data_IF_756992190915
#
_entry.id   IF_756992190915
#
_cell.length_a   1.000
_cell.length_b   1.000
_cell.length_c   1.000
_cell.angle_alpha   90.00
_cell.angle_beta   90.00
_cell.angle_gamma   90.00
#
_symmetry.space_group_name_H-M   'P 1'
#
loop_
_entity.id
_entity.type
_entity.pdbx_description
1 polymer ?
#
# COMPACT_ATOMS: atom_id res chain seq x y z
N UNK A 1 40.64 -0.73 38.36
CA UNK A 1 41.75 -0.81 37.44
C UNK A 1 40.79 -1.62 35.60
N UNK A 2 41.02 -3.10 36.08
CA UNK A 2 40.68 -3.84 35.17
C UNK A 2 39.47 -4.19 35.00
N UNK A 3 38.56 -4.39 35.54
CA UNK A 3 37.05 -4.06 35.44
C UNK A 3 36.54 -2.77 34.69
N UNK A 4 37.17 -1.21 35.28
CA UNK A 4 36.48 -0.10 34.60
C UNK A 4 36.97 -0.39 32.71
N UNK A 5 38.50 -1.01 32.84
CA UNK A 5 38.77 -0.85 31.17
C UNK A 5 37.93 -2.06 30.99
N UNK A 6 37.36 -3.00 31.00
CA UNK A 6 36.63 -3.63 30.59
C UNK A 6 35.24 -3.40 30.29
N UNK A 7 34.63 -2.54 30.94
CA UNK A 7 33.24 -1.86 30.77
C UNK A 7 33.58 -0.83 29.95
N UNK A 8 34.41 0.45 29.77
CA UNK A 8 34.52 0.98 28.83
C UNK A 8 35.03 0.20 27.51
N UNK A 9 35.66 -0.81 27.25
CA UNK A 9 36.05 -1.59 26.15
C UNK A 9 34.65 -2.24 25.74
N UNK A 10 33.58 -2.64 26.59
CA UNK A 10 32.20 -2.65 26.21
C UNK A 10 31.25 -1.82 25.65
N UNK A 11 31.75 -0.71 26.22
CA UNK A 11 30.89 0.53 25.56
C UNK A 11 31.27 1.40 24.41
N UNK A 12 32.51 1.35 24.34
CA UNK A 12 32.95 1.11 22.97
C UNK A 12 32.76 0.80 21.90
N UNK A 13 32.70 -0.80 22.33
CA UNK A 13 31.93 -2.07 21.07
C UNK A 13 30.40 -2.00 21.00
N UNK A 14 29.59 -1.04 21.68
CA UNK A 14 28.31 -1.15 21.62
C UNK A 14 28.05 0.67 20.74
N UNK A 15 29.03 1.76 20.94
CA UNK A 15 29.15 2.54 20.32
C UNK A 15 29.46 2.34 18.71
N UNK A 16 30.32 1.28 18.85
CA UNK A 16 30.80 1.18 17.10
C UNK A 16 29.85 0.21 16.41
N UNK A 17 28.90 -0.87 17.15
CA UNK A 17 28.06 -1.61 16.42
C UNK A 17 26.71 -0.53 16.02
N UNK A 18 26.67 0.94 16.53
CA UNK A 18 25.36 1.50 17.20
C UNK A 18 25.40 2.33 15.08
N UNK A 19 26.62 2.66 14.82
CA UNK A 19 26.89 3.44 13.28
C UNK A 19 27.00 2.44 11.99
N UNK A 20 26.32 1.37 12.14
CA UNK A 20 26.34 0.54 11.21
C UNK A 20 24.62 0.46 9.84
N UNK A 21 24.95 1.01 9.11
CA UNK A 21 24.21 1.53 8.09
C UNK A 21 22.83 0.80 7.97
N UNK A 22 21.52 1.24 8.46
CA UNK A 22 20.37 0.30 8.53
C UNK A 22 20.26 -0.01 6.89
N UNK A 23 21.33 -1.42 6.18
CA UNK A 23 20.73 -1.59 4.66
C UNK A 23 19.37 -2.43 4.60
N UNK A 24 18.45 -1.88 4.87
CA UNK A 24 17.49 -2.45 4.50
C UNK A 24 16.08 -1.16 3.97
N UNK A 25 17.01 -1.21 2.67
CA UNK A 25 16.37 -0.27 1.40
C UNK A 25 16.23 -1.34 0.30
N UNK A 26 15.28 -1.82 0.43
CA UNK A 26 14.72 -2.82 -0.64
C UNK A 26 14.04 -1.90 -1.41
N UNK A 27 15.03 -1.17 -2.22
CA UNK A 27 14.61 -0.13 -3.82
C UNK A 27 13.80 -1.18 -4.45
N UNK A 28 12.36 -0.70 -4.59
CA UNK A 28 11.34 -1.42 -5.40
C UNK A 28 12.13 -1.63 -6.43
N UNK A 29 11.76 -2.56 -6.82
CA UNK A 29 12.44 -3.03 -8.79
C UNK A 29 12.15 -2.25 -9.87
N UNK A 30 13.14 -2.18 -10.79
CA UNK A 30 12.96 -0.72 -11.79
C UNK A 30 11.73 -0.69 -12.28
N UNK A 31 10.91 -1.97 -12.83
CA UNK A 31 9.60 -2.23 -13.82
C UNK A 31 8.24 -1.62 -12.89
N UNK A 32 8.70 -1.22 -11.77
CA UNK A 32 6.97 -0.72 -11.65
C UNK A 32 7.13 1.18 -11.53
N UNK A 33 8.29 1.27 -12.00
CA UNK A 33 8.45 2.65 -11.74
C UNK A 33 8.03 4.10 -12.95
N UNK A 34 6.99 3.77 -13.21
CA UNK A 34 6.07 4.89 -14.61
C UNK A 34 6.52 6.37 -13.52
N UNK A 35 6.84 7.18 -14.77
CA UNK A 35 6.81 8.91 -14.50
C UNK A 35 5.40 9.11 -14.96
N UNK A 36 4.51 8.51 -15.65
CA UNK A 36 3.25 8.76 -16.31
C UNK A 36 2.57 7.39 -16.14
N UNK A 37 1.22 7.99 -15.75
CA UNK A 37 0.52 6.91 -15.62
C UNK A 37 0.06 5.99 -16.96
N UNK A 38 0.39 4.90 -17.00
CA UNK A 38 0.29 3.87 -18.20
C UNK A 38 -1.15 3.64 -19.05
N UNK A 39 -1.52 3.54 -20.21
CA UNK A 39 -2.84 3.52 -20.90
C UNK A 39 -3.75 2.26 -20.45
N UNK A 40 -5.07 2.97 -19.74
CA UNK A 40 -5.82 1.80 -19.06
C UNK A 40 -6.10 0.62 -20.53
N UNK A 41 -5.19 -0.92 -19.91
CA UNK A 41 -5.18 -1.95 -20.70
C UNK A 41 -6.87 -1.52 -22.00
N UNK A 42 -6.91 -2.35 -23.05
CA UNK A 42 -7.85 -2.72 -23.90
C UNK A 42 -8.84 -4.02 -23.56
N UNK A 43 -8.74 -5.02 -22.66
CA UNK A 43 -9.57 -5.36 -21.26
C UNK A 43 -10.35 -4.98 -20.47
N UNK A 44 -9.42 -3.69 -19.63
CA UNK A 44 -10.60 -3.16 -18.89
C UNK A 44 -11.52 -2.30 -19.78
N UNK A 45 -11.43 -1.73 -20.97
CA UNK A 45 -12.28 -1.02 -21.58
C UNK A 45 -13.11 -1.62 -22.46
N UNK A 46 -13.21 -2.62 -22.62
CA UNK A 46 -14.06 -3.47 -23.38
C UNK A 46 -14.80 -4.61 -22.32
N UNK A 47 -14.08 -4.98 -20.68
CA UNK A 47 -15.25 -4.71 -19.98
C UNK A 47 -16.68 -3.91 -19.21
N UNK A 48 -15.43 -2.19 -19.00
CA UNK A 48 -16.63 -1.54 -18.58
C UNK A 48 -17.63 -1.21 -19.77
N UNK A 49 -17.13 -1.28 -21.11
CA UNK A 49 -18.37 -1.18 -22.15
C UNK A 49 -19.44 -1.85 -22.37
N UNK A 50 -19.12 -3.73 -21.81
CA UNK A 50 -19.74 -4.72 -21.82
C UNK A 50 -20.84 -4.32 -20.67
N UNK A 51 -20.72 -3.93 -19.23
CA UNK A 51 -21.27 -3.72 -18.03
C UNK A 51 -22.07 -2.42 -18.41
N UNK A 52 -22.21 -1.83 -19.32
CA UNK A 52 -22.61 -0.60 -19.69
C UNK A 52 -22.44 1.01 -18.70
N UNK A 53 -20.98 0.63 -18.36
CA UNK A 53 -20.89 1.70 -17.46
C UNK A 53 -19.51 2.59 -18.16
N UNK A 54 -18.89 3.69 -17.12
CA UNK A 54 -17.60 4.19 -17.20
C UNK A 54 -17.09 4.08 -16.00
N UNK A 55 -15.44 4.80 -16.24
CA UNK A 55 -14.83 4.40 -15.44
C UNK A 55 -15.17 5.23 -14.24
N UNK A 56 -15.65 6.56 -14.12
CA UNK A 56 -16.27 7.61 -13.71
C UNK A 56 -17.23 6.77 -13.06
N UNK A 57 -18.04 6.60 -13.43
CA UNK A 57 -19.25 6.02 -12.68
C UNK A 57 -18.99 4.78 -11.42
N UNK A 58 -17.93 4.05 -12.27
CA UNK A 58 -17.43 2.92 -11.10
C UNK A 58 -16.45 3.85 -10.15
N UNK A 59 -15.70 4.75 -10.20
CA UNK A 59 -14.55 5.51 -8.93
C UNK A 59 -15.91 5.71 -8.39
N UNK A 60 -16.98 6.71 -8.63
CA UNK A 60 -18.02 7.11 -7.57
C UNK A 60 -18.21 6.34 -6.92
N UNK A 61 -18.74 5.00 -7.92
CA UNK A 61 -19.53 3.70 -6.53
C UNK A 61 -18.62 3.33 -5.95
N UNK A 62 -17.21 2.82 -6.29
CA UNK A 62 -16.44 2.36 -4.94
C UNK A 62 -15.48 3.74 -3.85
N UNK A 63 -16.08 4.87 -4.11
CA UNK A 63 -15.85 6.22 -3.43
C UNK A 63 -17.13 5.99 -2.71
N UNK A 64 -17.98 6.05 -2.91
CA UNK A 64 -19.69 6.08 -2.33
C UNK A 64 -19.40 4.61 -1.16
N UNK A 65 -19.13 3.51 -1.85
CA UNK A 65 -19.46 2.36 -0.81
C UNK A 65 -18.05 2.38 0.67
N UNK A 66 -16.64 2.92 -0.09
CA UNK A 66 -15.73 2.79 1.22
C UNK A 66 -16.30 4.19 2.01
N UNK A 67 -16.89 5.29 1.38
CA UNK A 67 -17.29 6.40 2.68
C UNK A 67 -18.90 5.74 3.50
N UNK A 68 -19.29 4.81 2.97
CA UNK A 68 -20.51 4.30 3.66
C UNK A 68 -20.35 3.18 4.61
N UNK A 69 -19.12 2.40 4.34
CA UNK A 69 -19.19 1.18 5.21
C UNK A 69 -17.49 1.32 6.22
N UNK A 70 -18.32 1.87 7.69
CA UNK A 70 -17.26 2.28 8.62
C UNK A 70 -16.33 0.65 9.19
N UNK A 71 -17.53 -0.34 8.62
CA UNK A 71 -17.03 -1.98 9.22
C UNK A 71 -15.63 -2.29 8.19
N UNK A 72 -15.31 -2.16 7.13
CA UNK A 72 -15.01 -1.75 6.09
C UNK A 72 -13.68 -1.37 5.92
N UNK A 73 -13.51 0.24 6.27
CA UNK A 73 -13.03 1.40 6.90
C UNK A 73 -12.14 1.29 8.12
N UNK A 74 -12.74 0.10 9.09
CA UNK A 74 -12.24 -0.25 10.17
C UNK A 74 -10.87 -1.17 9.83
N UNK A 75 -11.04 -2.49 9.30
CA UNK A 75 -10.45 -3.41 8.65
C UNK A 75 -9.48 -3.04 7.92
N UNK A 76 -9.76 -1.79 6.93
CA UNK A 76 -8.50 -1.34 5.95
C UNK A 76 -7.65 -0.69 7.12
N UNK A 77 -7.92 0.16 8.27
CA UNK A 77 -7.60 0.64 9.19
C UNK A 77 -6.69 -0.31 9.76
N UNK A 78 -7.28 -1.41 10.48
CA UNK A 78 -6.31 -2.22 11.42
C UNK A 78 -5.28 -2.62 10.47
N UNK A 79 -5.58 -3.27 9.40
CA UNK A 79 -4.38 -3.86 8.34
C UNK A 79 -3.35 -2.70 7.93
N UNK A 80 -3.71 -1.62 7.62
CA UNK A 80 -3.38 -0.46 7.43
C UNK A 80 -1.79 -0.69 8.52
N UNK A 81 -2.50 -0.50 9.47
CA UNK A 81 -1.62 -0.36 10.86
C UNK A 81 -0.76 -1.46 11.39
N UNK A 82 -0.99 -2.77 11.19
CA UNK A 82 -0.43 -3.63 10.81
C UNK A 82 0.95 -3.79 10.37
N UNK A 83 0.61 -3.57 9.06
CA UNK A 83 2.32 -3.06 8.14
C UNK A 83 2.73 -1.74 8.08
N UNK A 84 2.10 -1.28 9.01
CA UNK A 84 2.88 0.10 8.84
C UNK A 84 2.82 1.46 7.77
N UNK A 85 1.82 1.17 7.39
CA UNK A 85 1.12 1.95 5.57
C UNK A 85 0.07 2.61 6.32
N UNK A 86 0.01 3.82 5.91
CA UNK A 86 -0.67 4.97 5.62
C UNK A 86 -2.02 4.51 5.13
N UNK A 87 -3.57 4.60 5.56
CA UNK A 87 -4.67 3.62 4.93
C UNK A 87 -5.06 4.62 3.70
N UNK A 88 -4.56 5.52 3.79
CA UNK A 88 -4.47 6.35 1.95
C UNK A 88 -4.49 5.39 0.86
N UNK A 89 -3.57 4.83 1.03
CA UNK A 89 -2.63 3.94 -0.06
C UNK A 89 -3.16 2.37 -0.06
N UNK A 90 -4.02 1.50 0.88
CA UNK A 90 -4.70 0.85 0.59
C UNK A 90 -6.05 1.23 0.11
N UNK A 91 -6.71 2.52 0.31
CA UNK A 91 -7.93 3.00 -0.27
C UNK A 91 -7.71 3.37 -1.60
N UNK A 92 -6.48 4.07 -1.88
CA UNK A 92 -5.64 4.16 -3.63
C UNK A 92 -6.21 2.79 -4.44
N UNK A 93 -5.59 1.57 -3.67
CA UNK A 93 -4.91 0.66 -4.37
C UNK A 93 -6.79 -0.10 -4.91
N UNK A 94 -7.54 -0.09 -4.07
CA UNK A 94 -8.61 -0.80 -3.86
C UNK A 94 -9.56 0.33 -5.18
N UNK A 95 -9.64 1.53 -4.59
CA UNK A 95 -10.17 2.02 -5.84
C UNK A 95 -9.48 1.87 -7.05
N UNK A 96 -8.55 1.89 -7.64
CA UNK A 96 -7.65 2.08 -8.62
C UNK A 96 -8.35 0.77 -9.02
N UNK A 97 -8.13 -0.37 -8.24
CA UNK A 97 -8.30 -1.85 -9.03
C UNK A 97 -10.13 -2.08 -9.34
N UNK A 98 -10.82 -1.51 -8.68
CA UNK A 98 -11.98 -1.43 -9.05
C UNK A 98 -12.47 -0.59 -10.06
N UNK A 99 -11.97 0.79 -10.15
CA UNK A 99 -12.30 1.57 -11.23
C UNK A 99 -11.66 0.59 -12.71
N UNK A 100 -10.65 0.30 -12.72
CA UNK A 100 -10.16 -0.29 -13.78
C UNK A 100 -10.12 -1.95 -14.39
N UNK A 101 -10.02 -2.66 -13.15
CA UNK A 101 -10.01 -4.20 -13.59
C UNK A 101 -11.86 -4.55 -12.94
N UNK A 102 -12.58 -5.01 -12.22
CA UNK A 102 -13.18 -5.66 -11.58
C UNK A 102 -14.42 -4.68 -11.56
N UNK A 103 -15.81 -5.11 -11.00
CA UNK A 103 -17.16 -4.66 -10.75
C UNK A 103 -16.89 -4.14 -9.02
N UNK A 104 -17.35 -3.24 -8.93
CA UNK A 104 -17.63 -2.85 -7.37
C UNK A 104 -18.43 -3.78 -6.74
N UNK A 105 -19.07 -4.76 -7.83
CA UNK A 105 -20.59 -5.46 -6.65
C UNK A 105 -19.92 -6.94 -6.72
N UNK A 106 -19.40 -7.33 -7.12
CA UNK A 106 -19.16 -9.32 -7.13
C UNK A 106 -17.98 -9.28 -6.46
N UNK A 107 -17.21 -8.71 -5.44
CA UNK A 107 -16.49 -9.47 -4.51
C UNK A 107 -15.66 -8.94 -2.94
N UNK A 108 -16.65 -7.79 -2.65
CA UNK A 108 -16.06 -7.23 -1.56
C UNK A 108 -16.59 -7.98 -0.22
N UNK A 109 -17.17 -8.69 -0.45
CA UNK A 109 -18.26 -9.54 0.60
C UNK A 109 -18.24 -10.86 0.03
N UNK A 110 -16.45 -11.64 0.59
CA UNK A 110 -17.06 -12.59 0.57
C UNK A 110 -15.89 -13.29 2.18
#
# INVERSE_FOLDING_TARGET
MRRILVTLLALCGFALASVLPAQAVTLVPEGNRNAEQPPVPGASKRRTKAGKTTFDRKYEKVVKLLSRDKQLMSKIKAVAAKYDIAPIHMVGALVGEHTYNVDAYDRLQS
#
